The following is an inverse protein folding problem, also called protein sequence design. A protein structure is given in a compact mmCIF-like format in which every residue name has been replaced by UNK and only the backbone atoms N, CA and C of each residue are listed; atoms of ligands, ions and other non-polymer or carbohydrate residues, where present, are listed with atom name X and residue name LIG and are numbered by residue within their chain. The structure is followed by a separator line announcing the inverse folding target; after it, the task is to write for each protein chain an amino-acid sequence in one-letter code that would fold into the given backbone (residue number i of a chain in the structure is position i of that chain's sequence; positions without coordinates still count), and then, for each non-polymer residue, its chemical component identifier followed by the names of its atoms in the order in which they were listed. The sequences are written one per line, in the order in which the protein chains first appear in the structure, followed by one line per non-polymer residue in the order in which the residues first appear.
data_IF_900818342545
#
_entry.id   IF_900818342545
#
_cell.length_a   1.000
_cell.length_b   1.000
_cell.length_c   1.000
_cell.angle_alpha   90.00
_cell.angle_beta   90.00
_cell.angle_gamma   90.00
#
_symmetry.space_group_name_H-M   'P 1'
#
loop_
_entity.id
_entity.type
_entity.pdbx_description
1 polymer ?
#
# COMPACT_ATOMS: atom_id res chain seq x y z
N UNK A 1 -7.25 -38.66 -0.34
CA UNK A 1 -6.65 -36.88 -0.22
C UNK A 1 -5.57 -36.54 0.89
N UNK A 2 -4.16 -36.64 0.50
CA UNK A 2 -3.02 -35.84 1.20
C UNK A 2 -3.75 -34.33 1.96
N UNK A 3 -3.91 -34.02 2.92
CA UNK A 3 -3.95 -32.98 3.13
C UNK A 3 -2.45 -32.48 2.90
N UNK A 4 -2.14 -31.20 1.94
CA UNK A 4 -0.93 -30.78 1.87
C UNK A 4 -0.69 -29.69 3.39
N UNK A 5 0.42 -29.93 3.77
CA UNK A 5 0.44 -29.18 5.04
C UNK A 5 0.92 -27.94 4.07
N UNK A 6 1.08 -26.64 4.33
CA UNK A 6 1.77 -25.38 4.19
C UNK A 6 2.79 -25.60 4.64
N UNK A 7 3.81 -24.97 3.74
CA UNK A 7 5.19 -25.19 4.25
C UNK A 7 5.49 -24.17 5.28
N UNK A 8 6.18 -24.66 5.79
CA UNK A 8 7.05 -22.97 6.88
C UNK A 8 6.96 -21.86 6.30
N UNK A 9 7.78 -21.63 4.95
CA UNK A 9 8.28 -20.55 4.06
C UNK A 9 7.20 -19.89 3.74
N UNK A 10 5.73 -20.91 2.91
CA UNK A 10 4.49 -20.16 2.94
C UNK A 10 4.07 -19.39 3.94
N UNK A 11 3.65 -20.21 5.42
CA UNK A 11 3.11 -19.66 6.58
C UNK A 11 3.67 -18.19 7.00
N UNK A 12 5.38 -18.05 6.90
CA UNK A 12 6.20 -16.90 6.80
C UNK A 12 5.95 -15.91 5.90
N UNK A 13 5.49 -15.51 4.78
CA UNK A 13 5.39 -14.93 3.72
C UNK A 13 3.46 -14.95 3.53
N UNK A 14 2.83 -15.64 4.54
CA UNK A 14 1.39 -15.18 5.08
C UNK A 14 1.10 -14.12 6.19
N UNK A 15 1.87 -14.60 6.77
CA UNK A 15 2.28 -13.70 7.50
C UNK A 15 2.96 -12.28 7.71
N UNK A 16 3.89 -12.22 6.93
CA UNK A 16 4.52 -11.09 6.11
C UNK A 16 3.37 -10.02 5.33
N UNK A 17 2.44 -11.04 4.95
CA UNK A 17 1.45 -10.27 3.66
C UNK A 17 0.72 -9.69 4.30
N UNK A 18 -0.02 -10.37 5.86
CA UNK A 18 -1.13 -9.93 6.55
C UNK A 18 -0.54 -8.84 7.71
N UNK A 19 0.22 -8.78 7.71
CA UNK A 19 1.42 -7.98 8.25
C UNK A 19 1.77 -6.53 8.18
N UNK A 20 1.78 -6.46 6.78
CA UNK A 20 2.18 -5.40 5.42
C UNK A 20 0.65 -4.92 5.91
N UNK A 21 -0.48 -5.78 5.25
CA UNK A 21 -1.78 -4.86 5.39
C UNK A 21 -2.36 -4.41 5.95
N UNK A 22 -2.43 -5.29 7.60
CA UNK A 22 -2.70 -3.94 8.72
C UNK A 22 -1.93 -3.12 8.79
N UNK A 23 -0.82 -3.23 8.67
CA UNK A 23 0.25 -1.67 8.95
C UNK A 23 -0.18 -0.83 8.39
N UNK A 24 -0.49 -0.89 6.88
CA UNK A 24 -1.13 -0.16 5.92
C UNK A 24 -2.85 0.43 6.72
N UNK A 25 -3.52 -0.38 6.44
CA UNK A 25 -4.95 -0.32 6.97
C UNK A 25 -4.66 0.58 8.07
N UNK A 26 -4.28 -0.07 9.49
CA UNK A 26 -4.06 0.43 11.17
C UNK A 26 -3.51 1.74 10.97
N UNK A 27 -2.50 2.25 10.15
CA UNK A 27 -2.26 3.81 10.22
C UNK A 27 -2.85 4.67 9.19
N UNK A 28 -3.76 4.29 8.51
CA UNK A 28 -4.86 4.84 7.54
C UNK A 28 -5.91 4.61 8.62
N UNK A 29 -6.21 4.04 9.44
CA UNK A 29 -7.74 4.25 10.41
C UNK A 29 -7.17 5.24 11.29
N UNK A 30 -5.81 4.97 12.06
CA UNK A 30 -5.28 5.93 12.68
C UNK A 30 -5.81 7.91 12.37
N UNK A 31 -4.84 7.52 11.51
CA UNK A 31 -4.73 9.36 10.36
C UNK A 31 -6.65 9.61 10.40
N UNK A 32 -7.67 9.10 9.90
CA UNK A 32 -9.17 9.56 9.86
C UNK A 32 -9.57 9.71 11.27
N UNK A 33 -8.81 8.51 12.31
CA UNK A 33 -9.82 8.88 13.42
C UNK A 33 -9.34 10.37 14.22
N UNK A 34 -7.96 10.65 14.03
CA UNK A 34 -7.59 11.79 14.79
C UNK A 34 -7.08 13.04 13.98
N UNK A 35 -7.31 12.92 12.85
CA UNK A 35 -7.18 14.43 11.97
C UNK A 35 -8.67 14.17 10.87
N UNK A 36 -8.84 15.86 10.74
CA UNK A 36 -9.66 16.21 9.52
C UNK A 36 -9.32 16.07 8.40
N UNK A 37 -9.87 16.06 7.63
CA UNK A 37 -9.20 16.04 6.16
C UNK A 37 -8.44 17.66 5.89
N UNK A 38 -7.57 17.75 5.05
CA UNK A 38 -6.18 18.83 5.36
C UNK A 38 -5.69 18.79 6.50
N UNK A 39 -5.82 18.39 7.59
CA UNK A 39 -5.06 19.10 8.92
C UNK A 39 -3.22 17.75 8.69
N UNK A 40 -2.78 18.78 9.37
CA UNK A 40 -1.53 17.87 9.67
C UNK A 40 -1.21 18.23 11.14
N UNK A 41 -0.49 17.24 11.61
CA UNK A 41 0.71 16.70 12.40
C UNK A 41 2.22 17.31 12.31
N UNK A 42 2.88 18.77 12.58
CA UNK A 42 4.04 18.39 12.32
C UNK A 42 5.11 17.03 13.43
N UNK A 43 5.81 16.50 12.53
CA UNK A 43 6.75 15.54 13.35
C UNK A 43 8.27 15.95 13.68
N UNK A 44 8.64 16.41 12.36
CA UNK A 44 9.89 17.09 12.29
C UNK A 44 10.23 18.35 11.82
N UNK A 45 10.54 19.27 12.29
CA UNK A 45 10.32 20.53 11.60
C UNK A 45 10.67 21.09 10.20
N UNK A 46 9.71 21.42 9.65
CA UNK A 46 10.47 21.47 7.87
C UNK A 46 10.41 20.50 7.45
N UNK A 47 10.28 19.23 7.79
CA UNK A 47 10.75 18.08 7.54
C UNK A 47 9.95 16.89 7.05
N UNK A 48 8.70 16.35 8.32
CA UNK A 48 7.88 15.35 8.00
C UNK A 48 7.19 15.83 8.78
N UNK A 49 5.31 15.37 8.20
CA UNK A 49 4.30 15.69 8.87
C UNK A 49 3.30 14.53 8.73
N UNK A 50 2.58 14.32 9.08
CA UNK A 50 1.27 13.19 9.48
C UNK A 50 0.06 14.37 8.41
N UNK A 51 -0.52 14.46 7.63
CA UNK A 51 -1.34 15.56 6.82
C UNK A 51 -2.31 14.47 6.49
N UNK A 52 -3.56 14.43 6.58
CA UNK A 52 -4.83 13.65 6.01
C UNK A 52 -5.25 14.27 4.77
N UNK A 53 -5.01 13.64 3.55
CA UNK A 53 -5.36 13.87 2.39
C UNK A 53 -6.01 12.50 1.51
N UNK A 54 -7.22 12.94 0.71
CA UNK A 54 -8.14 12.09 -0.22
C UNK A 54 -7.50 12.17 -1.34
N UNK A 55 -6.68 11.00 -2.05
CA UNK A 55 -5.83 11.00 -3.51
C UNK A 55 -7.70 9.90 -3.99
N UNK A 56 -7.77 10.79 -5.25
CA UNK A 56 -8.61 10.10 -5.91
C UNK A 56 -7.90 9.80 -7.85
N UNK A 57 -6.57 9.90 -7.74
CA UNK A 57 -5.46 9.82 -8.80
C UNK A 57 -4.69 8.74 -8.39
N UNK A 58 -3.42 8.92 -9.44
CA UNK A 58 -2.18 8.60 -8.99
C UNK A 58 -1.46 9.67 -7.91
N UNK A 59 -0.21 9.26 -8.18
CA UNK A 59 0.91 10.40 -7.81
C UNK A 59 0.88 11.82 -8.62
N UNK A 60 0.88 12.56 -7.70
CA UNK A 60 0.28 14.19 -8.26
C UNK A 60 -1.25 14.13 -8.60
N UNK A 61 -1.81 13.55 -8.14
CA UNK A 61 -3.55 13.54 -8.78
C UNK A 61 -3.58 12.95 -10.14
N UNK A 62 -2.61 12.59 -10.81
CA UNK A 62 -3.07 12.12 -11.86
C UNK A 62 -3.95 11.36 -12.44
N UNK A 63 -4.56 11.47 -13.69
CA UNK A 63 -6.10 10.51 -13.78
C UNK A 63 -7.22 10.50 -12.70
N UNK A 64 -6.80 11.82 -11.91
CA UNK A 64 -8.01 11.70 -11.00
C UNK A 64 -9.75 12.00 -11.27
N UNK A 65 -10.29 11.32 -10.94
CA UNK A 65 -12.14 10.59 -10.91
C UNK A 65 -11.88 9.64 -11.96
N UNK A 66 -10.99 8.87 -12.48
CA UNK A 66 -10.83 7.87 -13.55
C UNK A 66 -10.39 6.42 -12.55
N UNK A 67 -11.42 5.63 -11.63
CA UNK A 67 -11.43 5.34 -10.56
C UNK A 67 -11.52 3.23 -11.54
N UNK A 68 -12.13 3.41 -12.20
CA UNK A 68 -12.56 2.31 -13.03
C UNK A 68 -11.13 1.74 -13.73
N UNK A 69 -10.23 2.97 -14.53
CA UNK A 69 -8.75 2.57 -14.61
C UNK A 69 -8.02 2.15 -13.68
N UNK A 70 -7.95 2.31 -12.45
CA UNK A 70 -7.78 1.75 -11.10
C UNK A 70 -7.71 0.31 -11.02
N UNK A 71 -8.95 0.22 -10.90
CA UNK A 71 -9.31 -0.90 -11.12
C UNK A 71 -8.55 -2.32 -11.62
N UNK A 72 -9.11 -1.58 -12.81
CA UNK A 72 -8.68 -2.86 -14.16
C UNK A 72 -7.00 -2.81 -13.80
N UNK A 73 -6.66 -1.75 -13.86
CA UNK A 73 -4.41 -1.46 -13.77
C UNK A 73 -4.42 -2.25 -12.34
N UNK A 74 -4.93 -2.13 -11.17
CA UNK A 74 -5.06 -2.87 -10.03
C UNK A 74 -4.85 -4.55 -10.43
N UNK A 75 -6.22 -4.76 -10.77
CA UNK A 75 -6.28 -6.03 -11.08
C UNK A 75 -5.47 -7.06 -12.07
N UNK A 76 -4.88 -6.07 -12.84
CA UNK A 76 -3.69 -6.74 -13.82
C UNK A 76 -2.37 -7.01 -12.93
N UNK A 77 -1.63 -5.62 -12.13
CA UNK A 77 -0.65 -5.69 -11.83
C UNK A 77 -1.01 -6.90 -10.44
N UNK A 78 -2.24 -7.38 -9.98
CA UNK A 78 -2.03 -8.57 -8.70
C UNK A 78 -2.03 -10.21 -9.78
N UNK A 79 -2.70 -10.12 -10.83
CA UNK A 79 -2.38 -11.07 -11.86
C UNK A 79 -0.78 -11.37 -12.15
N UNK A 80 -0.28 -10.24 -12.37
CA UNK A 80 1.26 -10.21 -12.68
C UNK A 80 2.23 -10.34 -11.82
N UNK A 81 1.89 -9.80 -10.96
CA UNK A 81 2.77 -10.36 -9.47
C UNK A 81 2.32 -11.67 -8.77
N UNK A 82 1.56 -12.02 -8.63
CA UNK A 82 0.88 -13.55 -8.56
C UNK A 82 1.28 -14.02 -9.84
N UNK A 83 1.88 -14.02 -10.74
CA UNK A 83 2.00 -15.41 -11.82
C UNK A 83 3.64 -15.14 -11.72
N UNK A 84 4.29 -14.01 -11.58
CA UNK A 84 5.57 -13.76 -10.77
C UNK A 84 5.63 -14.70 -9.66
N UNK A 85 5.44 -14.64 -8.70
CA UNK A 85 5.51 -14.99 -7.56
C UNK A 85 5.58 -16.68 -7.61
N UNK A 86 4.17 -17.51 -8.68
CA UNK A 86 4.78 -18.98 -8.87
C UNK A 86 5.63 -19.14 -9.67
N UNK A 87 6.11 -18.36 -10.54
CA UNK A 87 7.61 -18.85 -10.72
C UNK A 87 8.95 -18.66 -10.16
N UNK A 88 8.73 -18.20 -9.51
CA UNK A 88 9.68 -18.29 -8.06
C UNK A 88 10.14 -19.08 -7.83
N UNK A 89 11.30 -19.69 -7.33
CA UNK A 89 11.98 -21.36 -6.80
C UNK A 89 11.63 -20.85 -5.42
N UNK A 90 11.50 -21.81 -4.79
CA UNK A 90 11.87 -21.76 -2.68
C UNK A 90 12.73 -21.42 -2.67
N UNK A 91 14.16 -21.40 -3.26
CA UNK A 91 15.35 -20.75 -2.82
C UNK A 91 15.92 -19.16 -2.64
N UNK A 92 14.63 -18.70 -3.56
CA UNK A 92 14.42 -17.12 -3.94
C UNK A 92 13.82 -16.10 -2.79
N UNK A 93 13.97 -16.66 -1.55
CA UNK A 93 13.21 -16.28 -0.54
C UNK A 93 12.84 -14.56 -0.57
N UNK A 94 14.00 -13.71 -0.79
CA UNK A 94 14.22 -12.66 -0.64
C UNK A 94 13.30 -11.91 -1.95
N UNK A 95 13.41 -12.65 -3.15
CA UNK A 95 12.44 -12.31 -4.53
C UNK A 95 10.39 -12.18 -4.29
N UNK A 96 10.78 -13.17 -3.37
CA UNK A 96 9.42 -13.64 -3.07
C UNK A 96 8.46 -12.61 -1.95
N UNK A 97 9.27 -12.48 -0.97
CA UNK A 97 9.31 -11.45 0.00
C UNK A 97 9.06 -10.38 -0.69
N UNK A 98 9.71 -9.76 -1.51
CA UNK A 98 9.16 -8.39 -2.32
C UNK A 98 7.76 -8.29 -3.03
N UNK A 99 7.94 -9.31 -3.51
CA UNK A 99 6.51 -9.79 -4.27
C UNK A 99 5.35 -9.70 -3.46
N UNK A 100 5.45 -9.99 -2.26
CA UNK A 100 4.45 -10.32 -1.52
C UNK A 100 4.34 -8.85 -0.98
N UNK A 101 5.46 -8.08 -0.55
CA UNK A 101 5.19 -6.56 -0.17
C UNK A 101 4.13 -5.83 -1.25
N UNK A 102 4.94 -6.34 -2.46
CA UNK A 102 4.15 -5.30 -3.49
C UNK A 102 2.99 -6.00 -3.58
N UNK A 103 2.28 -6.85 -3.81
CA UNK A 103 1.07 -7.25 -3.06
C UNK A 103 0.39 -6.71 -2.15
N UNK A 104 0.72 -6.58 -0.91
CA UNK A 104 0.30 -5.93 -0.12
C UNK A 104 0.22 -4.72 -0.28
N UNK A 105 1.06 -3.72 -0.92
CA UNK A 105 0.51 -2.42 -1.25
C UNK A 105 -0.22 -1.98 -2.14
N UNK A 106 -0.29 -2.73 -2.90
CA UNK A 106 -1.18 -3.08 -4.12
C UNK A 106 -2.87 -3.16 -3.54
N UNK A 107 -2.76 -4.40 -2.47
CA UNK A 107 -4.44 -4.39 -1.77
C UNK A 107 -4.91 -3.51 -1.00
N UNK A 108 -3.89 -2.88 -0.17
CA UNK A 108 -4.09 -2.30 0.76
C UNK A 108 -4.74 -0.72 0.38
N UNK A 109 -3.93 0.04 -1.27
CA UNK A 109 -4.74 0.62 -1.82
C UNK A 109 -5.94 0.98 -2.96
N UNK A 110 -5.94 -0.95 -2.84
CA UNK A 110 -7.15 -1.46 -3.67
C UNK A 110 -8.61 -1.66 -2.52
N UNK A 111 -8.26 -1.90 -1.42
CA UNK A 111 -9.43 -1.82 -0.23
C UNK A 111 -9.69 -0.46 0.11
N UNK A 112 -8.93 0.64 -0.13
CA UNK A 112 -9.22 2.12 0.04
C UNK A 112 -10.46 2.65 -1.07
N UNK A 113 -9.72 2.56 -2.49
CA UNK A 113 -10.50 2.55 -3.23
C UNK A 113 -11.74 1.33 -3.89
N UNK A 114 -12.16 0.71 -3.34
CA UNK A 114 -13.65 -0.11 -3.40
C UNK A 114 -14.25 0.51 -2.03
N UNK A 115 -13.70 0.70 -0.98
CA UNK A 115 -14.17 1.04 -0.04
C UNK A 115 -15.06 2.99 -0.21
N UNK A 116 -13.69 3.43 -0.17
CA UNK A 116 -13.68 5.19 -0.22
C UNK A 116 -14.38 5.83 -1.54
N UNK A 117 -13.80 5.01 -2.74
CA UNK A 117 -13.62 5.88 -3.76
C UNK A 117 -12.18 6.96 -3.97
N UNK A 118 -11.70 6.69 -2.91
CA UNK A 118 -10.66 6.85 -2.65
C UNK A 118 -9.15 6.48 -2.08
N UNK A 119 -8.03 6.66 -2.43
CA UNK A 119 -6.23 6.44 -1.12
C UNK A 119 -6.73 7.47 -0.05
N UNK A 120 -6.34 6.95 1.49
CA UNK A 120 -6.04 7.47 1.88
C UNK A 120 -4.42 7.98 2.45
N UNK A 121 -4.05 8.86 2.34
CA UNK A 121 -2.85 9.56 1.99
C UNK A 121 -2.08 10.26 3.06
N UNK A 122 -1.22 10.11 3.54
CA UNK A 122 -0.90 10.71 5.09
C UNK A 122 0.30 11.11 5.56
N UNK A 123 1.76 10.35 4.95
CA UNK A 123 3.43 10.56 4.60
C UNK A 123 3.50 12.06 4.18
N UNK A 124 3.45 12.85 4.30
CA UNK A 124 3.88 14.21 3.93
C UNK A 124 5.35 14.45 4.06
N UNK A 125 6.17 14.51 3.25
CA UNK A 125 7.82 15.06 3.30
C UNK A 125 8.25 15.90 2.59
N UNK A 126 8.74 17.21 3.54
CA UNK A 126 9.42 18.22 2.80
C UNK A 126 11.07 18.36 2.48
N UNK A 127 11.67 18.02 1.33
CA UNK A 127 12.69 17.64 1.37
C UNK A 127 13.75 19.03 0.68
N UNK A 128 14.53 19.68 1.43
CA UNK A 128 15.07 20.75 0.51
C UNK A 128 14.23 21.65 -0.22
N UNK A 129 13.30 21.86 0.68
CA UNK A 129 12.16 23.27 0.14
C UNK A 129 11.37 22.84 -1.22
N UNK A 130 11.56 20.95 -1.32
CA UNK A 130 10.68 20.09 -2.51
C UNK A 130 9.26 19.59 -1.63
N UNK A 131 8.21 20.27 -1.78
CA UNK A 131 7.00 18.92 -1.31
C UNK A 131 6.81 17.98 -2.39
N UNK A 132 7.30 16.79 -1.40
CA UNK A 132 6.96 15.63 -1.91
C UNK A 132 5.64 15.08 -2.38
N UNK A 133 5.28 14.31 -2.63
CA UNK A 133 3.64 14.01 -3.34
C UNK A 133 3.21 13.48 -1.97
N UNK A 134 2.10 13.74 -0.80
CA UNK A 134 1.57 12.79 -0.13
C UNK A 134 1.75 11.18 -0.31
N UNK A 135 1.95 10.31 0.92
CA UNK A 135 1.69 8.65 0.16
C UNK A 135 1.30 8.21 1.43
N UNK A 136 1.17 6.96 1.36
CA UNK A 136 0.53 6.01 2.47
C UNK A 136 1.68 4.99 2.74
N UNK A 137 1.36 4.19 3.95
CA UNK A 137 2.40 2.52 3.83
C UNK A 137 2.51 2.18 2.58
N UNK A 138 1.25 1.94 2.43
CA UNK A 138 1.34 0.87 0.80
C UNK A 138 1.99 0.99 -0.24
N UNK A 139 2.12 2.16 -0.65
CA UNK A 139 3.19 2.76 -1.16
C UNK A 139 4.89 2.48 -1.18
N UNK A 140 4.82 2.22 0.05
CA UNK A 140 6.66 1.88 0.51
C UNK A 140 6.57 0.80 0.36
N UNK A 141 5.81 -0.34 0.17
CA UNK A 141 5.47 -1.80 0.31
C UNK A 141 6.04 -2.61 -1.05
#
# INVERSE_FOLDING_TARGET
MKKQSISKQNLFLIVIMIGAILTDQLSKVWVTSNLQLGESIEIIPSFFKITYTQNTGAAWSILEGYMTFFYVVTLVALILLGWYFYRLKEYQIIQKIGVVLMISGTLGNFIDRLLFQYVRDSLDFHILGYNFPIFNVADVL
#
